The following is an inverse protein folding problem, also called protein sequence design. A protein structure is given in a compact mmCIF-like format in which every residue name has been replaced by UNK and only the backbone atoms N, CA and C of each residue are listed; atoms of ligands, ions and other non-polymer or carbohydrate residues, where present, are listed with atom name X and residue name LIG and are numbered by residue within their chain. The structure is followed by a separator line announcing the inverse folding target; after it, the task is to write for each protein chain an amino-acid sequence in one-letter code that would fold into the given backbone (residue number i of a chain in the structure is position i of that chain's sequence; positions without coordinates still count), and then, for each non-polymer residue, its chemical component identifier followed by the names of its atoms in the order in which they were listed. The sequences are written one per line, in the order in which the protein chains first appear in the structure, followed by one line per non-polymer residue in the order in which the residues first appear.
data_IF_679701466229
#
_entry.id   IF_679701466229
#
_cell.length_a   1.000
_cell.length_b   1.000
_cell.length_c   1.000
_cell.angle_alpha   90.00
_cell.angle_beta   90.00
_cell.angle_gamma   90.00
#
_symmetry.space_group_name_H-M   'P 1'
#
loop_
_entity.id
_entity.type
_entity.pdbx_description
1 polymer ?
#
# COMPACT_ATOMS: atom_id res chain seq x y z
N UNK A 1 -1.49 43.37 8.41
CA UNK A 1 -2.37 42.25 8.73
C UNK A 1 -1.39 40.91 8.02
N UNK A 2 -0.22 40.14 8.88
CA UNK A 2 -0.08 38.76 8.08
C UNK A 2 -0.95 37.61 8.41
N UNK A 3 -1.82 36.95 7.33
CA UNK A 3 -2.66 35.88 7.46
C UNK A 3 -1.58 34.32 7.48
N UNK A 4 -1.36 34.23 8.68
CA UNK A 4 -1.04 32.90 9.22
C UNK A 4 -1.56 31.78 8.81
N UNK A 5 -1.28 31.13 7.73
CA UNK A 5 -1.71 29.95 6.65
C UNK A 5 -1.43 28.60 7.87
N UNK A 6 -2.54 28.08 8.47
CA UNK A 6 -2.51 26.98 9.15
C UNK A 6 -2.48 26.14 8.14
N UNK A 7 -1.30 25.13 8.78
CA UNK A 7 -0.14 23.90 8.07
C UNK A 7 -1.72 22.90 7.78
N UNK A 8 -1.92 23.18 6.70
CA UNK A 8 -2.85 21.98 5.75
C UNK A 8 -2.50 20.67 6.46
N UNK A 9 -3.43 19.63 7.38
CA UNK A 9 -2.84 18.44 7.59
C UNK A 9 -2.29 17.72 6.67
N UNK A 10 -1.28 17.18 6.94
CA UNK A 10 -0.52 15.86 6.50
C UNK A 10 -1.38 15.19 5.60
N UNK A 11 -1.44 15.26 4.19
CA UNK A 11 -1.76 14.35 3.15
C UNK A 11 -0.75 13.33 2.99
N UNK A 12 -1.48 11.75 3.43
CA UNK A 12 -0.26 11.03 2.86
C UNK A 12 -0.87 10.49 1.27
N UNK A 13 -0.26 10.74 0.38
CA UNK A 13 -0.19 10.49 -0.95
C UNK A 13 1.26 9.22 -0.98
N UNK A 14 0.98 7.60 -1.31
CA UNK A 14 1.81 6.88 -1.54
C UNK A 14 2.47 6.98 -2.98
N UNK A 15 1.81 7.51 -3.42
CA UNK A 15 2.76 7.84 -5.10
C UNK A 15 3.26 8.52 -5.21
N UNK A 16 3.57 9.73 -4.57
CA UNK A 16 4.53 10.89 -3.85
C UNK A 16 5.66 10.42 -3.80
N UNK A 17 5.89 9.09 -2.93
CA UNK A 17 7.33 8.91 -1.96
C UNK A 17 7.83 7.43 -3.28
N UNK A 18 7.01 8.14 -4.95
CA UNK A 18 8.07 7.16 -5.93
C UNK A 18 8.31 8.02 -6.89
N UNK A 19 9.30 7.78 -7.52
CA UNK A 19 10.16 8.35 -8.62
C UNK A 19 9.46 8.30 -9.76
N UNK A 20 8.37 7.59 -9.82
CA UNK A 20 7.35 7.43 -11.25
C UNK A 20 6.26 6.90 -10.65
N UNK A 21 5.08 8.47 -10.14
CA UNK A 21 4.11 8.04 -9.45
C UNK A 21 3.25 7.71 -10.32
N UNK A 22 3.53 7.41 -11.85
CA UNK A 22 2.28 7.35 -12.66
C UNK A 22 2.13 5.67 -12.91
N UNK A 23 3.00 4.58 -12.56
CA UNK A 23 3.43 3.62 -12.65
C UNK A 23 2.93 2.36 -11.42
N UNK A 24 2.70 3.51 -10.19
CA UNK A 24 1.94 2.98 -9.05
C UNK A 24 1.20 1.97 -9.43
N UNK A 25 0.08 1.06 -8.80
CA UNK A 25 -0.32 -0.16 -9.04
C UNK A 25 -0.65 -0.49 -10.81
N UNK A 26 0.15 -0.35 -11.83
CA UNK A 26 0.35 -0.74 -12.87
C UNK A 26 1.34 -1.25 -13.60
N UNK A 27 2.48 -1.91 -12.47
CA UNK A 27 3.61 -2.35 -12.88
C UNK A 27 4.17 -3.55 -11.99
N UNK A 28 4.50 -4.80 -11.74
CA UNK A 28 5.27 -5.40 -11.20
C UNK A 28 5.93 -5.50 -10.08
N UNK A 29 6.75 -4.51 -11.09
CA UNK A 29 8.59 -3.87 -10.90
C UNK A 29 8.33 -3.12 -9.63
N UNK A 30 9.14 -3.27 -9.01
CA UNK A 30 9.45 -2.68 -7.36
C UNK A 30 9.79 -1.12 -7.96
N UNK A 31 9.12 0.24 -6.88
CA UNK A 31 8.95 1.42 -7.26
C UNK A 31 10.59 1.77 -6.70
N UNK A 32 10.95 2.94 -7.29
CA UNK A 32 12.08 3.17 -6.82
C UNK A 32 11.93 4.75 -6.03
N UNK A 33 12.57 5.02 -4.98
CA UNK A 33 12.08 6.25 -4.19
C UNK A 33 12.36 7.58 -5.31
N UNK A 34 11.57 8.30 -4.54
CA UNK A 34 11.64 10.06 -4.93
C UNK A 34 12.88 10.53 -4.80
N UNK A 35 12.73 11.95 -5.29
CA UNK A 35 13.92 12.55 -4.61
C UNK A 35 13.93 12.90 -3.62
N UNK A 36 15.05 12.53 -2.48
CA UNK A 36 14.76 12.82 -1.18
C UNK A 36 14.41 11.84 0.54
N UNK A 37 14.29 10.56 -1.14
CA UNK A 37 14.02 9.90 -0.30
C UNK A 37 14.35 8.82 0.10
N UNK A 38 14.99 7.55 1.06
CA UNK A 38 15.64 6.13 0.90
C UNK A 38 14.79 5.41 0.92
N UNK A 39 15.22 3.77 0.77
CA UNK A 39 14.68 2.92 0.49
C UNK A 39 14.06 2.15 1.57
N UNK A 40 14.89 2.79 2.63
CA UNK A 40 14.20 2.31 4.13
C UNK A 40 13.37 3.68 4.62
N UNK A 41 13.04 4.55 3.97
CA UNK A 41 12.16 5.25 4.74
C UNK A 41 10.77 4.64 4.70
N UNK A 42 10.49 4.47 6.23
CA UNK A 42 8.81 4.35 6.06
C UNK A 42 7.85 4.45 4.89
N UNK A 43 8.03 5.60 5.16
CA UNK A 43 6.92 6.11 3.99
C UNK A 43 6.88 5.82 2.42
N UNK A 44 8.25 5.34 2.42
CA UNK A 44 8.14 4.65 1.17
C UNK A 44 7.89 3.39 0.86
N UNK A 45 8.04 2.50 1.94
CA UNK A 45 8.10 0.87 2.30
C UNK A 45 6.46 0.98 2.31
N UNK A 46 5.98 2.15 2.92
CA UNK A 46 4.32 1.81 3.04
C UNK A 46 3.55 1.91 1.48
N UNK A 47 4.54 2.90 1.05
CA UNK A 47 3.94 2.90 -0.78
C UNK A 47 4.17 2.08 -1.27
N UNK A 48 5.22 1.00 -0.99
CA UNK A 48 6.26 -0.05 -2.07
C UNK A 48 4.46 -0.78 -1.88
N UNK A 49 4.30 -1.20 -0.71
CA UNK A 49 3.56 -2.27 -0.21
C UNK A 49 2.17 -1.79 -0.71
N UNK A 50 2.17 -0.82 -1.03
CA UNK A 50 0.48 -0.58 -1.26
C UNK A 50 0.39 -0.78 -2.73
N UNK A 51 1.50 0.12 -3.34
CA UNK A 51 1.86 -0.48 -4.68
C UNK A 51 1.68 -1.88 -5.48
N UNK A 52 1.96 -2.75 -4.28
CA UNK A 52 2.35 -4.12 -5.06
C UNK A 52 0.93 -4.72 -4.13
N UNK A 53 0.01 -4.43 -3.36
CA UNK A 53 -1.00 -4.75 -3.21
C UNK A 53 -2.09 -4.49 -4.14
N UNK A 54 -1.89 -3.35 -4.96
CA UNK A 54 -2.48 -2.46 -6.10
C UNK A 54 -2.18 -3.54 -7.38
N UNK A 55 -1.04 -3.65 -7.55
CA UNK A 55 -0.70 -4.39 -8.55
C UNK A 55 -1.47 -5.34 -8.61
N UNK A 56 -1.21 -6.81 -7.63
CA UNK A 56 -2.09 -7.94 -7.13
C UNK A 56 -3.70 -7.64 -7.77
N UNK A 57 -4.31 -6.74 -6.68
CA UNK A 57 -5.49 -6.76 -6.92
C UNK A 57 -5.69 -6.23 -8.84
N UNK A 58 -4.83 -5.94 -9.29
CA UNK A 58 -5.30 -5.59 -10.56
C UNK A 58 -4.87 -6.72 -11.98
N UNK A 59 -3.86 -7.61 -11.34
CA UNK A 59 -3.81 -8.78 -12.33
C UNK A 59 -4.96 -10.22 -11.17
N UNK A 60 -5.14 -9.86 -10.23
CA UNK A 60 -6.16 -10.81 -10.09
C UNK A 60 -7.79 -10.46 -10.82
N UNK A 61 -8.20 -8.90 -11.25
CA UNK A 61 -9.24 -8.65 -11.64
C UNK A 61 -9.11 -9.15 -13.24
N UNK A 62 -8.26 -9.00 -14.02
CA UNK A 62 -7.94 -9.19 -14.87
C UNK A 62 -7.96 -10.73 -15.47
N UNK A 63 -7.38 -11.72 -14.56
CA UNK A 63 -7.86 -13.46 -14.61
C UNK A 63 -9.32 -13.17 -14.59
N UNK A 64 -10.01 -12.88 -13.59
CA UNK A 64 -11.60 -13.29 -13.69
C UNK A 64 -11.95 -12.05 -14.68
N UNK A 65 -12.15 -12.07 -15.74
CA UNK A 65 -12.57 -10.83 -16.72
C UNK A 65 -13.70 -9.87 -15.78
N UNK A 66 -13.38 -9.29 -15.20
CA UNK A 66 -14.01 -8.34 -14.28
C UNK A 66 -13.71 -7.22 -14.41
N UNK A 67 -14.39 -5.83 -14.18
CA UNK A 67 -13.83 -4.69 -14.26
C UNK A 67 -13.65 -4.27 -12.67
N UNK A 68 -13.06 -3.62 -11.82
CA UNK A 68 -13.20 -2.82 -10.45
C UNK A 68 -14.11 -2.86 -10.50
N UNK A 69 -15.10 -1.93 -11.26
CA UNK A 69 -16.83 -1.64 -11.01
C UNK A 69 -17.68 -2.26 -10.55
N UNK A 70 -17.09 -3.72 -11.86
CA UNK A 70 -18.28 -5.11 -11.67
C UNK A 70 -17.34 -5.57 -9.92
N UNK A 71 -16.36 -5.45 -9.71
CA UNK A 71 -16.21 -5.90 -8.76
C UNK A 71 -16.95 -5.63 -7.43
N UNK A 72 -16.56 -3.92 -7.49
CA UNK A 72 -17.37 -2.98 -6.38
C UNK A 72 -19.06 -3.60 -6.58
N UNK A 73 -19.65 -3.72 -7.58
CA UNK A 73 -20.92 -3.94 -7.54
C UNK A 73 -21.25 -5.73 -6.74
N UNK A 74 -20.17 -6.18 -7.18
CA UNK A 74 -20.66 -7.54 -6.44
C UNK A 74 -20.68 -7.64 -5.13
N UNK A 75 -19.57 -6.88 -4.24
CA UNK A 75 -19.59 -6.97 -2.95
C UNK A 75 -21.02 -6.55 -2.55
N UNK A 76 -21.95 -7.03 -1.66
CA UNK A 76 -23.45 -7.29 -1.36
C UNK A 76 -23.75 -7.78 0.39
N UNK A 77 -23.61 -6.91 1.03
CA UNK A 77 -23.50 -5.12 1.02
C UNK A 77 -21.84 -4.78 1.02
N UNK A 78 -22.07 -3.42 0.18
CA UNK A 78 -20.27 -3.37 0.05
C UNK A 78 -19.76 -2.38 1.65
N UNK A 79 -18.53 -2.92 1.85
CA UNK A 79 -18.06 -2.76 3.41
C UNK A 79 -18.32 -1.01 3.66
N UNK A 80 -18.16 -0.61 4.66
CA UNK A 80 -18.52 1.01 4.64
C UNK A 80 -17.06 1.87 4.04
N UNK A 81 -17.27 2.94 2.68
CA UNK A 81 -16.21 3.47 2.56
C UNK A 81 -15.81 2.47 1.57
N UNK A 82 -16.18 1.17 0.91
CA UNK A 82 -15.65 0.48 -0.21
C UNK A 82 -16.11 1.14 -1.41
N UNK A 83 -16.17 2.75 -1.79
CA UNK A 83 -16.36 3.23 -3.33
C UNK A 83 -15.80 3.39 -4.20
N UNK A 84 -16.64 2.49 -5.68
CA UNK A 84 -15.22 2.44 -6.87
C UNK A 84 -14.43 4.18 -6.93
N UNK A 85 -14.53 4.48 -6.90
CA UNK A 85 -14.20 6.24 -7.05
C UNK A 85 -12.99 6.11 -5.59
N UNK A 86 -13.23 5.69 -4.56
CA UNK A 86 -11.94 5.54 -3.66
C UNK A 86 -11.38 4.65 -4.08
N UNK A 87 -11.57 3.42 -4.43
CA UNK A 87 -10.76 2.37 -4.68
C UNK A 87 -9.82 2.69 -5.68
N UNK A 88 -10.37 3.33 -6.94
CA UNK A 88 -9.67 3.59 -8.13
C UNK A 88 -7.81 4.91 -7.59
N UNK A 89 -8.84 5.17 -6.70
CA UNK A 89 -8.39 6.43 -5.94
C UNK A 89 -6.40 5.54 -5.13
N UNK A 90 -7.19 4.26 -4.56
CA UNK A 90 -5.85 3.36 -3.99
C UNK A 90 -5.05 2.76 -4.46
N UNK A 91 -5.94 2.50 -5.96
CA UNK A 91 -4.92 1.43 -6.65
C UNK A 91 -3.97 2.65 -7.65
N UNK A 92 -3.91 3.47 -7.89
CA UNK A 92 -3.53 4.60 -7.95
C UNK A 92 -2.12 5.69 -7.17
N UNK A 93 -2.66 5.13 -6.18
CA UNK A 93 -1.66 5.69 -4.91
C UNK A 93 -2.03 7.30 -4.19
N UNK A 94 -2.84 7.89 -5.17
CA UNK A 94 -3.86 8.94 -4.99
C UNK A 94 -4.53 9.15 -3.70
N UNK A 95 -5.23 8.08 -2.20
CA UNK A 95 -5.10 8.34 -0.55
C UNK A 95 -4.41 6.69 -0.80
N UNK A 96 -4.53 6.58 0.50
CA UNK A 96 -3.94 5.95 1.82
C UNK A 96 -4.94 4.53 1.45
N UNK A 97 -4.66 3.28 1.61
CA UNK A 97 -5.24 2.30 1.66
C UNK A 97 -5.10 1.72 3.02
N UNK A 98 -6.17 1.50 3.93
CA UNK A 98 -7.12 1.66 5.02
C UNK A 98 -6.54 -0.06 6.10
N UNK A 99 -6.64 -0.42 6.77
CA UNK A 99 -6.68 -2.09 7.12
C UNK A 99 -7.64 -2.83 6.71
N UNK A 100 -8.74 -1.85 6.73
CA UNK A 100 -9.90 -2.67 6.47
C UNK A 100 -10.21 -2.95 4.66
N UNK A 101 -9.47 -2.02 3.77
CA UNK A 101 -9.41 -2.28 2.75
C UNK A 101 -8.59 -3.62 2.04
N UNK A 102 -7.31 -3.61 3.04
CA UNK A 102 -6.19 -4.57 2.97
C UNK A 102 -7.03 -6.37 3.28
N UNK A 103 -7.84 -6.03 4.82
CA UNK A 103 -8.71 -6.94 5.03
C UNK A 103 -9.36 -7.76 3.61
N UNK A 104 -10.22 -6.79 3.33
CA UNK A 104 -11.26 -7.16 1.95
C UNK A 104 -10.65 -8.00 0.62
N UNK A 105 -9.29 -6.74 0.24
CA UNK A 105 -8.89 -7.61 -0.47
C UNK A 105 -7.84 -9.06 -0.26
N UNK A 106 -7.52 -9.11 1.11
CA UNK A 106 -7.61 -10.46 1.42
C UNK A 106 -8.12 -11.82 1.54
N UNK A 107 -9.77 -11.41 1.96
CA UNK A 107 -10.66 -12.33 1.97
C UNK A 107 -11.10 -12.60 0.56
N UNK A 108 -11.04 -11.65 -0.34
CA UNK A 108 -11.07 -11.82 -1.60
C UNK A 108 -10.39 -12.86 -2.67
N UNK A 109 -8.88 -12.05 -2.26
CA UNK A 109 -7.74 -13.05 -3.32
C UNK A 109 -7.04 -13.42 -1.96
N UNK A 110 -6.62 -14.62 -2.86
CA UNK A 110 -5.55 -15.43 -2.22
C UNK A 110 -3.84 -14.81 -2.17
N UNK A 111 -4.17 -14.24 -3.19
CA UNK A 111 -2.48 -13.78 -4.17
C UNK A 111 -2.29 -12.44 -2.89
N UNK A 112 -3.20 -12.08 -2.36
CA UNK A 112 -3.27 -11.07 -1.39
C UNK A 112 -2.16 -11.46 -0.16
N UNK A 113 -3.31 -12.54 0.13
CA UNK A 113 -2.55 -13.22 1.63
C UNK A 113 -1.07 -13.72 1.70
N UNK A 114 -0.73 -14.60 0.15
CA UNK A 114 0.42 -15.21 0.00
C UNK A 114 1.36 -13.34 -0.26
N UNK A 115 0.94 -12.77 -0.50
CA UNK A 115 1.82 -11.24 -0.44
C UNK A 115 1.99 -10.53 0.50
N UNK A 116 1.56 -10.78 1.28
CA UNK A 116 1.12 -10.60 3.40
C UNK A 116 2.48 -11.09 4.05
N UNK A 117 2.42 -13.11 3.46
CA UNK A 117 3.16 -13.49 4.09
C UNK A 117 4.82 -13.69 3.84
N UNK A 118 4.77 -12.89 2.41
CA UNK A 118 6.02 -13.25 2.23
C UNK A 118 6.85 -12.41 2.57
N UNK A 119 8.04 -12.60 3.27
CA UNK A 119 8.76 -11.62 3.93
C UNK A 119 9.31 -10.76 2.87
N UNK A 120 9.73 -11.68 2.00
CA UNK A 120 10.23 -10.75 0.56
C UNK A 120 9.52 -9.00 0.27
N UNK A 121 8.37 -9.15 0.99
CA UNK A 121 7.24 -8.21 0.78
C UNK A 121 7.77 -6.84 1.65
N UNK A 122 8.20 -7.51 2.84
CA UNK A 122 8.74 -6.49 3.05
C UNK A 122 9.79 -6.20 3.24
N UNK A 123 10.27 -4.87 2.79
CA UNK A 123 11.83 -4.69 2.38
C UNK A 123 12.51 -4.71 3.60
N UNK A 124 13.84 -5.20 3.74
CA UNK A 124 14.81 -5.20 4.75
C UNK A 124 14.82 -3.73 5.33
N UNK A 125 13.79 -3.81 6.29
CA UNK A 125 13.93 -2.84 7.93
C UNK A 125 15.28 -3.70 8.41
N UNK A 126 16.15 -2.94 8.80
CA UNK A 126 17.27 -2.78 9.11
C UNK A 126 17.26 -3.88 10.20
N UNK A 127 17.38 -5.15 10.57
CA UNK A 127 16.88 -5.96 11.21
C UNK A 127 17.16 -5.26 13.05
N UNK A 128 16.49 -4.91 13.68
CA UNK A 128 17.32 -4.24 14.91
C UNK A 128 17.23 -5.59 15.42
N UNK A 129 18.68 -6.63 15.50
CA UNK A 129 18.34 -7.64 16.55
C UNK A 129 19.01 -6.89 17.67
N UNK A 130 18.02 -8.24 18.48
CA UNK A 130 17.95 -7.14 20.06
C UNK A 130 19.64 -7.58 20.29
N UNK A 131 20.17 -6.82 21.08
CA UNK A 131 21.47 -7.03 21.82
C UNK A 131 21.39 -8.26 22.44
N UNK A 132 22.12 -9.44 21.87
CA UNK A 132 22.22 -10.46 22.32
C UNK A 132 23.18 -10.45 23.69
N UNK A 133 22.83 -11.03 24.87
CA UNK A 133 23.36 -11.05 26.05
C UNK A 133 22.77 -10.20 27.30
N UNK A 134 21.74 -10.63 28.00
CA UNK A 134 22.51 -10.26 29.22
C UNK A 134 22.64 -11.73 29.89
N UNK A 135 23.36 -11.81 30.13
CA UNK A 135 24.62 -13.49 30.83
C UNK A 135 23.57 -12.62 32.09
N UNK A 136 22.81 -13.46 32.57
CA UNK A 136 22.55 -13.40 33.99
C UNK A 136 23.66 -14.78 34.47
N UNK A 137 24.71 -14.45 34.82
CA UNK A 137 25.42 -15.02 36.10
C UNK A 137 25.34 -14.70 37.51
N UNK A 138 23.80 -15.58 37.70
CA UNK A 138 24.07 -16.11 39.49
C UNK A 138 23.41 -17.41 39.39
#
# INVERSE_FOLDING_TARGET
MSATTEPSGFKFEPRAFSATPRQFGKSSKPLRPAAGYSESDLRFVAAQLQHRVANVVREELLDVPMTLEGFVNSLRPPPPGMTYDRLVRIQRGETLMQIADLMNWAQQFSAIRALLADEQSWMPVDRVDPPLEVTLER
#
